data_IF_346375308333
#
_entry.id   IF_346375308333
#
_cell.length_a   1.000
_cell.length_b   1.000
_cell.length_c   1.000
_cell.angle_alpha   90.00
_cell.angle_beta   90.00
_cell.angle_gamma   90.00
#
_symmetry.space_group_name_H-M   'P 1'
#
loop_
_entity.id
_entity.type
_entity.pdbx_description
1 polymer ?
#
# COMPACT_ATOMS: atom_id res chain seq x y z
N UNK A 1 1.16 -25.15 5.44
CA UNK A 1 -0.19 -23.92 4.97
C UNK A 1 0.81 -23.14 3.97
N UNK A 2 0.17 -23.13 2.51
CA UNK A 2 0.72 -21.96 1.48
C UNK A 2 0.91 -20.86 1.92
N UNK A 3 1.96 -20.66 1.47
CA UNK A 3 2.05 -18.56 1.74
C UNK A 3 1.35 -18.31 0.81
N UNK A 4 -0.12 -17.62 1.20
CA UNK A 4 -0.78 -16.59 0.68
C UNK A 4 -0.17 -15.59 0.30
N UNK A 5 0.67 -14.96 -1.02
CA UNK A 5 1.01 -14.10 -1.27
C UNK A 5 -0.07 -12.97 -1.22
N UNK A 6 0.06 -12.12 -0.60
CA UNK A 6 -1.27 -11.06 -0.90
C UNK A 6 -0.85 -9.80 -2.12
N UNK A 7 0.20 -9.49 -2.29
CA UNK A 7 0.99 -9.03 -3.44
C UNK A 7 1.45 -9.40 -4.78
N UNK A 8 0.96 -9.81 -5.76
CA UNK A 8 1.71 -10.54 -7.04
C UNK A 8 1.98 -8.94 -7.83
N UNK A 9 3.70 -9.05 -7.72
CA UNK A 9 4.68 -8.63 -8.06
C UNK A 9 4.50 -8.50 -9.52
N UNK A 10 5.03 -9.66 -10.22
CA UNK A 10 4.23 -9.79 -11.28
C UNK A 10 2.92 -9.68 -12.66
N UNK A 11 2.39 -10.05 -12.08
CA UNK A 11 1.14 -8.75 -12.25
C UNK A 11 1.23 -7.55 -12.39
N UNK A 12 1.77 -7.08 -11.20
CA UNK A 12 2.24 -5.55 -10.80
C UNK A 12 3.26 -4.87 -12.55
N UNK A 13 4.03 -5.47 -12.27
CA UNK A 13 5.36 -5.29 -13.27
C UNK A 13 4.49 -4.73 -14.58
N UNK A 14 3.70 -6.45 -14.99
CA UNK A 14 3.02 -6.30 -16.54
C UNK A 14 1.85 -5.14 -16.46
N UNK A 15 1.33 -5.38 -15.48
CA UNK A 15 0.25 -3.84 -15.46
C UNK A 15 0.59 -2.40 -15.44
N UNK A 16 2.15 -2.09 -14.80
CA UNK A 16 3.07 -1.16 -15.05
C UNK A 16 3.33 -0.81 -15.68
N UNK A 17 3.70 -1.84 -16.64
CA UNK A 17 4.44 -1.46 -18.27
C UNK A 17 3.24 -1.13 -18.88
N UNK A 18 2.16 -1.09 -18.82
CA UNK A 18 0.92 -0.97 -20.12
C UNK A 18 0.67 0.53 -19.54
N UNK A 19 0.05 0.63 -18.01
CA UNK A 19 -0.28 1.56 -17.67
C UNK A 19 0.66 3.07 -18.58
N UNK A 20 0.22 3.69 -18.85
CA UNK A 20 0.92 5.21 -19.31
C UNK A 20 1.67 6.54 -18.50
N UNK A 21 0.95 6.22 -17.04
CA UNK A 21 0.83 6.83 -15.72
C UNK A 21 2.45 7.21 -15.63
N UNK A 22 3.25 8.29 -15.71
CA UNK A 22 4.58 8.31 -15.77
C UNK A 22 4.86 8.08 -13.76
N UNK A 23 6.13 8.30 -13.34
CA UNK A 23 6.07 8.19 -11.89
C UNK A 23 5.72 8.90 -11.00
N UNK A 24 5.38 10.61 -11.59
CA UNK A 24 5.21 11.45 -10.62
C UNK A 24 3.74 11.59 -10.88
N UNK A 25 2.94 10.83 -11.99
CA UNK A 25 1.44 11.16 -11.85
C UNK A 25 0.89 10.06 -11.00
N UNK A 26 1.56 8.60 -10.88
CA UNK A 26 1.79 7.50 -10.36
C UNK A 26 2.47 7.86 -8.42
N UNK A 27 2.75 8.78 -8.85
CA UNK A 27 2.89 8.92 -6.84
C UNK A 27 2.30 10.12 -6.45
N UNK A 28 1.22 10.82 -7.42
CA UNK A 28 -0.14 11.71 -7.55
C UNK A 28 -1.37 10.71 -6.68
N UNK A 29 -1.53 9.84 -7.72
CA UNK A 29 -2.15 8.92 -7.41
C UNK A 29 -2.36 8.18 -6.19
N UNK A 30 -1.34 7.89 -5.97
CA UNK A 30 -0.58 7.61 -4.14
C UNK A 30 -1.34 8.50 -3.04
N UNK A 31 -1.20 9.40 -3.22
CA UNK A 31 -1.55 10.81 -2.55
C UNK A 31 -3.41 10.84 -2.29
N UNK A 32 -3.77 10.46 -3.60
CA UNK A 32 -5.51 10.09 -3.69
C UNK A 32 -5.78 9.02 -2.44
N UNK A 33 -5.18 7.50 -2.93
CA UNK A 33 -5.80 6.72 -2.23
C UNK A 33 -5.34 6.51 -1.13
N UNK A 34 -4.40 7.86 0.10
CA UNK A 34 -4.19 7.76 1.00
C UNK A 34 -5.23 8.49 1.23
N UNK A 35 -5.92 9.46 0.43
CA UNK A 35 -6.77 10.50 1.18
C UNK A 35 -8.13 9.83 1.20
N UNK A 36 -8.32 8.67 0.38
CA UNK A 36 -9.92 7.61 0.17
C UNK A 36 -9.49 7.10 1.88
N UNK A 37 -8.60 6.32 1.58
CA UNK A 37 -8.34 5.45 3.10
C UNK A 37 -8.52 6.32 4.65
N UNK A 38 -8.25 7.78 4.37
CA UNK A 38 -8.57 8.43 5.26
C UNK A 38 -10.14 8.76 5.56
N UNK A 39 -10.85 9.26 4.39
CA UNK A 39 -12.51 9.29 4.32
C UNK A 39 -12.66 7.97 4.68
N UNK A 40 -12.33 6.79 4.11
CA UNK A 40 -13.08 5.42 5.00
C UNK A 40 -12.89 5.12 6.36
N UNK A 41 -11.39 5.63 6.88
CA UNK A 41 -12.01 5.60 8.42
C UNK A 41 -12.57 6.52 9.15
N UNK A 42 -12.31 8.14 8.56
CA UNK A 42 -13.38 8.55 9.23
C UNK A 42 -14.69 8.73 9.70
N UNK A 43 -15.49 8.18 8.29
CA UNK A 43 -16.52 7.78 7.76
C UNK A 43 -16.74 6.87 8.73
N UNK A 44 -16.19 5.56 8.79
CA UNK A 44 -16.79 4.17 9.35
C UNK A 44 -16.40 4.68 10.92
N UNK A 45 -15.52 5.39 11.74
CA UNK A 45 -15.14 5.56 12.96
C UNK A 45 -16.84 6.72 13.39
N UNK A 46 -17.23 6.98 12.43
CA UNK A 46 -18.13 8.11 12.68
C UNK A 46 -17.38 9.32 13.33
N UNK A 47 -16.46 9.92 12.70
CA UNK A 47 -16.00 10.80 12.90
C UNK A 47 -17.02 12.65 12.63
N UNK A 48 -16.70 13.28 13.92
CA UNK A 48 -17.55 14.43 13.48
C UNK A 48 -17.87 15.10 12.08
N UNK A 49 -18.61 15.30 11.39
CA UNK A 49 -18.58 15.49 10.21
C UNK A 49 -18.31 14.48 9.07
N UNK A 50 -17.77 13.37 9.57
CA UNK A 50 -17.53 12.24 8.55
C UNK A 50 -18.71 11.61 8.06
N UNK A 51 -19.81 11.03 9.39
CA UNK A 51 -20.47 9.71 9.49
C UNK A 51 -21.44 9.34 8.13
N UNK A 52 -21.65 10.63 7.60
CA UNK A 52 -22.96 11.01 6.86
C UNK A 52 -22.41 10.31 5.53
N UNK A 53 -20.95 9.83 5.39
CA UNK A 53 -20.90 9.09 4.18
C UNK A 53 -21.10 7.46 4.53
N UNK A 54 -21.38 6.59 5.65
CA UNK A 54 -21.30 5.51 5.75
C UNK A 54 -20.75 4.57 5.00
N UNK A 55 -19.40 4.64 5.39
CA UNK A 55 -18.45 3.74 4.95
C UNK A 55 -18.30 2.46 6.21
N UNK A 56 -18.02 1.60 5.35
CA UNK A 56 -17.96 0.27 5.72
C UNK A 56 -16.86 -0.29 6.35
N UNK A 57 -16.28 -1.53 6.81
CA UNK A 57 -14.84 -2.12 6.87
C UNK A 57 -14.13 -2.73 5.88
N UNK A 58 -15.01 -2.96 4.91
CA UNK A 58 -14.78 -3.44 3.44
C UNK A 58 -14.45 -2.34 2.86
N UNK A 59 -14.77 -1.32 3.21
CA UNK A 59 -14.61 0.33 1.86
C UNK A 59 -13.02 0.06 2.64
N UNK A 60 -12.82 0.30 3.95
CA UNK A 60 -11.43 0.60 4.71
C UNK A 60 -10.18 -0.42 3.90
N UNK A 61 -10.76 -1.70 3.96
CA UNK A 61 -9.48 -2.77 3.84
C UNK A 61 -9.74 -1.93 1.75
N UNK A 62 -10.46 -2.43 0.96
CA UNK A 62 -10.57 -1.55 -0.50
C UNK A 62 -9.52 -0.34 -0.64
N UNK A 63 -9.89 0.46 -0.01
CA UNK A 63 -8.74 1.67 -0.25
C UNK A 63 -6.85 1.72 0.60
N UNK A 64 -7.11 0.54 1.00
CA UNK A 64 -5.99 0.00 2.32
C UNK A 64 -5.00 -0.58 0.79
N UNK A 65 -5.69 -1.48 0.30
CA UNK A 65 -5.68 -1.95 -1.32
C UNK A 65 -4.91 -1.59 -2.18
N UNK A 66 -5.77 -0.58 -2.27
CA UNK A 66 -5.48 0.50 -3.59
C UNK A 66 -4.02 0.92 -3.39
N UNK A 67 -3.71 1.99 -2.02
CA UNK A 67 -2.68 1.99 -1.30
C UNK A 67 -1.27 1.11 -1.79
N UNK A 68 -1.88 -0.10 -1.41
CA UNK A 68 -0.79 -1.10 -1.35
C UNK A 68 -0.52 -1.24 -2.90
N UNK A 69 -1.42 -1.57 -3.92
CA UNK A 69 -0.94 -1.75 -5.19
C UNK A 69 -0.48 -0.57 -6.09
N UNK A 70 -0.56 0.44 -5.58
CA UNK A 70 -0.28 2.05 -6.18
C UNK A 70 1.15 2.51 -5.99
N UNK A 71 1.50 2.27 -4.17
CA UNK A 71 2.76 1.77 -4.07
C UNK A 71 3.62 0.89 -4.68
N UNK A 72 3.30 -0.18 -4.71
CA UNK A 72 3.93 -1.71 -5.65
C UNK A 72 3.88 -1.03 -6.65
N UNK A 73 3.05 -0.10 -7.54
CA UNK A 73 3.50 -0.33 -8.91
C UNK A 73 4.56 1.18 -8.98
N UNK A 74 4.93 2.04 -8.10
CA UNK A 74 5.64 3.14 -7.79
C UNK A 74 7.07 2.32 -7.90
N UNK A 75 7.00 1.26 -7.26
CA UNK A 75 8.14 0.17 -6.64
C UNK A 75 8.82 -0.44 -8.19
N UNK A 76 8.17 -1.00 -9.14
CA UNK A 76 7.63 -1.56 -10.40
C UNK A 76 8.50 -0.51 -11.17
N UNK A 77 8.04 0.97 -11.56
CA UNK A 77 8.33 1.45 -12.40
C UNK A 77 9.84 2.57 -11.87
N UNK A 78 10.27 2.18 -10.26
CA UNK A 78 11.84 2.76 -9.91
C UNK A 78 12.41 1.55 -10.70
N UNK A 79 12.35 0.56 -11.05
CA UNK A 79 13.31 -0.28 -11.48
C UNK A 79 13.08 -0.60 -13.16
N UNK A 80 12.37 0.52 -13.76
CA UNK A 80 12.41 -0.05 -15.08
C UNK A 80 11.28 -1.07 -15.55
N UNK A 81 10.20 -1.51 -14.36
CA UNK A 81 9.58 -2.58 -14.42
C UNK A 81 10.18 -4.13 -14.28
N UNK A 82 11.67 -3.88 -14.10
CA UNK A 82 12.25 -5.01 -13.87
C UNK A 82 13.11 -5.35 -12.71
N UNK A 83 12.48 -5.25 -11.60
CA UNK A 83 12.66 -5.38 -10.23
C UNK A 83 12.78 -6.47 -9.54
N UNK A 84 13.93 -6.83 -9.22
CA UNK A 84 14.12 -7.97 -8.28
C UNK A 84 13.39 -8.61 -7.12
N UNK A 85 12.50 -9.05 -6.96
CA UNK A 85 11.68 -9.43 -5.82
C UNK A 85 12.75 -9.79 -4.27
N UNK A 86 13.96 -10.43 -4.57
CA UNK A 86 14.12 -10.99 -3.56
C UNK A 86 14.99 -9.51 -2.34
N UNK A 87 15.53 -8.43 -3.56
CA UNK A 87 16.16 -7.39 -3.54
C UNK A 87 14.70 -6.66 -2.22
N UNK A 88 13.64 -6.66 -2.91
CA UNK A 88 12.27 -5.95 -2.35
C UNK A 88 11.98 -6.45 -0.94
N UNK A 89 12.25 -7.95 -0.70
CA UNK A 89 12.02 -8.75 0.10
C UNK A 89 12.81 -8.28 1.44
N UNK A 90 14.38 -8.04 1.04
CA UNK A 90 15.53 -7.38 1.55
C UNK A 90 15.19 -6.31 2.55
N UNK A 91 14.62 -5.61 1.93
CA UNK A 91 14.42 -4.29 1.96
C UNK A 91 12.92 -4.05 3.63
N UNK A 92 12.12 -4.80 3.01
CA UNK A 92 10.73 -5.31 3.43
C UNK A 92 11.40 -5.96 4.76
N UNK A 93 11.91 -7.28 5.20
CA UNK A 93 12.32 -7.45 6.02
C UNK A 93 12.87 -6.61 6.95
N UNK A 94 14.06 -6.29 6.61
CA UNK A 94 14.88 -5.70 7.61
C UNK A 94 14.05 -4.39 8.20
N UNK A 95 13.16 -3.60 7.66
CA UNK A 95 12.22 -2.73 7.92
C UNK A 95 11.47 -3.29 8.90
N UNK A 96 10.83 -4.37 8.62
CA UNK A 96 9.92 -5.21 10.13
C UNK A 96 10.58 -5.22 10.72
N UNK A 97 11.72 -6.24 10.58
CA UNK A 97 12.95 -6.67 12.09
C UNK A 97 12.81 -5.09 12.92
N UNK A 98 13.54 -4.14 12.01
CA UNK A 98 13.24 -2.99 12.99
C UNK A 98 12.12 -2.05 13.73
N UNK A 99 11.02 -2.50 13.32
CA UNK A 99 10.08 -2.23 14.02
C UNK A 99 9.75 -3.26 14.38
N UNK A 100 9.78 -4.38 15.16
CA UNK A 100 9.41 -5.33 15.93
C UNK A 100 10.27 -5.16 17.32
N UNK A 101 11.65 -4.84 16.86
CA UNK A 101 12.54 -4.47 17.92
C UNK A 101 11.82 -2.83 18.44
N UNK A 102 11.46 -1.70 17.99
CA UNK A 102 11.11 -1.31 18.67
C UNK A 102 9.49 -1.64 19.60
N UNK A 103 8.72 -2.07 19.13
CA UNK A 103 7.72 -2.43 19.74
C UNK A 103 8.17 -3.90 20.72
N UNK A 104 8.95 -4.58 20.83
CA UNK A 104 9.53 -5.76 22.23
C UNK A 104 10.05 -4.89 22.73
N UNK A 105 11.39 -3.91 22.47
CA UNK A 105 12.30 -3.17 23.38
C UNK A 105 11.47 -1.52 23.85
N UNK A 106 10.08 -1.70 23.85
CA UNK A 106 9.73 -0.46 24.99
C UNK A 106 9.19 -1.28 26.44
N UNK A 107 10.35 -1.62 26.96
CA UNK A 107 10.33 -1.81 28.38
C UNK A 107 10.92 -0.91 29.50
N UNK A 108 10.25 0.25 28.95
CA UNK A 108 11.49 1.19 29.77
C UNK A 108 9.99 2.10 30.50
#
# INVERSE_FOLDING_TARGET
MKNKTLVNFEEIQKLTSIDTKTLVERTLKLAEEVGEVSQAVLSHSNACGCGYKNKSKEDIVEECLDVIIVASSIISQSYDNNVDIESIKNVYNKKLNKWKEKCEGKND
#
